data_IF_106083762955
#
_entry.id   IF_106083762955
#
_cell.length_a   1.000
_cell.length_b   1.000
_cell.length_c   1.000
_cell.angle_alpha   90.00
_cell.angle_beta   90.00
_cell.angle_gamma   90.00
#
_symmetry.space_group_name_H-M   'P 1'
#
loop_
_entity.id
_entity.type
_entity.pdbx_description
1 polymer ?
#
# COMPACT_ATOMS: atom_id res chain seq x y z
N UNK A 1 94.82 7.42 8.71
CA UNK A 1 95.24 6.24 7.94
C UNK A 1 94.20 5.47 7.82
N UNK A 2 93.39 5.52 6.18
CA UNK A 2 91.94 4.80 6.26
C UNK A 2 92.30 4.01 4.90
N UNK A 3 91.32 2.48 5.21
CA UNK A 3 91.78 1.87 3.78
C UNK A 3 90.34 1.48 3.56
N UNK A 4 89.57 1.57 2.01
CA UNK A 4 88.96 1.02 1.77
C UNK A 4 88.66 -0.32 0.91
N UNK A 5 87.85 -1.02 1.95
CA UNK A 5 86.95 -2.13 1.19
C UNK A 5 85.43 -2.07 0.05
N UNK A 6 86.46 -2.15 -1.27
CA UNK A 6 85.42 -1.41 -2.16
C UNK A 6 85.91 -2.51 -3.36
N UNK A 7 85.38 -3.80 -3.73
CA UNK A 7 85.50 -4.54 -4.82
C UNK A 7 85.21 -5.84 -4.29
N UNK A 8 84.57 -6.78 -3.96
CA UNK A 8 83.91 -7.94 -4.31
C UNK A 8 82.08 -7.74 -4.48
N UNK A 9 82.19 -7.34 -5.58
CA UNK A 9 80.91 -7.10 -6.20
C UNK A 9 80.71 -7.10 -7.79
N UNK A 10 82.04 -7.60 -8.28
CA UNK A 10 82.40 -7.82 -9.79
C UNK A 10 82.49 -9.49 -10.09
N UNK A 11 82.24 -10.32 -9.01
CA UNK A 11 82.01 -11.88 -9.69
C UNK A 11 80.87 -12.38 -9.63
N UNK A 12 80.02 -12.22 -9.86
CA UNK A 12 78.60 -12.59 -9.82
C UNK A 12 77.98 -12.18 -11.56
N UNK A 13 78.03 -10.91 -12.16
CA UNK A 13 77.54 -11.23 -13.29
C UNK A 13 78.49 -11.14 -14.39
N UNK A 14 79.89 -11.84 -14.05
CA UNK A 14 80.98 -12.47 -15.18
C UNK A 14 80.96 -14.08 -15.11
N UNK A 15 80.23 -14.81 -14.18
CA UNK A 15 79.59 -16.01 -14.49
C UNK A 15 78.27 -16.23 -15.47
N UNK A 16 77.54 -15.55 -15.44
CA UNK A 16 76.16 -14.98 -16.19
C UNK A 16 76.93 -14.98 -17.92
N UNK A 17 77.71 -14.67 -18.11
CA UNK A 17 78.22 -14.34 -19.64
C UNK A 17 79.18 -15.34 -20.20
N UNK A 18 79.34 -16.90 -20.06
CA UNK A 18 80.07 -18.16 -20.10
C UNK A 18 78.66 -18.58 -21.07
N UNK A 19 79.10 -19.28 -22.41
CA UNK A 19 78.18 -19.78 -23.11
C UNK A 19 77.31 -21.05 -22.73
N UNK A 20 76.04 -21.24 -22.62
CA UNK A 20 75.34 -22.37 -21.81
C UNK A 20 75.86 -23.85 -21.81
N UNK A 21 76.51 -24.21 -23.17
CA UNK A 21 76.86 -25.16 -23.42
C UNK A 21 78.16 -25.57 -22.95
N UNK A 22 78.36 -24.84 -22.05
CA UNK A 22 79.94 -25.57 -21.46
C UNK A 22 79.92 -26.12 -19.63
N UNK A 23 78.38 -25.52 -19.39
CA UNK A 23 78.09 -26.13 -17.86
C UNK A 23 78.23 -27.58 -17.97
N UNK A 24 78.92 -27.82 -17.16
CA UNK A 24 78.61 -29.33 -16.15
C UNK A 24 77.45 -29.62 -15.20
N UNK A 25 76.65 -30.74 -16.20
CA UNK A 25 75.53 -30.88 -15.71
C UNK A 25 75.29 -30.56 -13.85
N UNK A 26 76.21 -30.85 -12.91
CA UNK A 26 76.29 -30.51 -11.28
C UNK A 26 75.78 -28.98 -11.21
N UNK A 27 76.32 -28.33 -12.08
CA UNK A 27 76.12 -26.65 -11.80
C UNK A 27 74.66 -26.31 -12.66
N UNK A 28 74.10 -26.97 -13.46
CA UNK A 28 72.80 -26.78 -13.58
C UNK A 28 71.99 -27.30 -13.04
N UNK A 29 71.94 -28.21 -12.27
CA UNK A 29 71.29 -28.75 -10.97
C UNK A 29 71.23 -28.05 -9.58
N UNK A 30 72.48 -27.37 -9.53
CA UNK A 30 72.78 -26.66 -8.32
C UNK A 30 71.74 -25.08 -8.51
N UNK A 31 71.69 -24.75 -9.55
CA UNK A 31 71.50 -23.15 -10.03
C UNK A 31 70.12 -23.71 -10.27
N UNK A 32 69.40 -24.68 -10.76
CA UNK A 32 67.91 -24.83 -10.62
C UNK A 32 67.26 -25.42 -9.27
N UNK A 33 68.01 -26.01 -8.34
CA UNK A 33 67.46 -25.96 -7.15
C UNK A 33 67.59 -24.42 -6.52
N UNK A 34 68.39 -23.54 -6.61
CA UNK A 34 68.36 -22.30 -6.13
C UNK A 34 67.80 -21.67 -6.70
N UNK A 35 67.21 -21.18 -7.71
CA UNK A 35 65.78 -21.11 -8.66
C UNK A 35 64.75 -21.07 -8.15
N UNK A 36 64.95 -22.66 -8.16
CA UNK A 36 63.62 -23.07 -7.25
C UNK A 36 63.45 -22.94 -5.70
N UNK A 37 64.42 -22.87 -4.72
CA UNK A 37 64.33 -22.33 -3.84
C UNK A 37 63.42 -20.80 -3.73
N UNK A 38 64.77 -20.29 -4.51
CA UNK A 38 64.28 -19.21 -4.32
C UNK A 38 62.44 -18.45 -4.98
N UNK A 39 61.71 -18.95 -5.79
CA UNK A 39 60.68 -19.21 -5.90
C UNK A 39 59.71 -19.77 -5.04
N UNK A 40 59.76 -20.82 -4.58
CA UNK A 40 59.30 -21.13 -3.17
C UNK A 40 59.42 -20.12 -2.25
N UNK A 41 60.32 -19.74 -1.53
CA UNK A 41 60.52 -18.76 -0.45
C UNK A 41 59.78 -17.70 -1.13
N UNK A 42 59.28 -17.01 -1.79
CA UNK A 42 58.74 -16.10 -2.72
C UNK A 42 57.66 -16.50 -2.50
N UNK A 43 56.99 -17.48 -3.17
CA UNK A 43 55.68 -17.99 -2.82
C UNK A 43 54.86 -18.36 -1.32
N UNK A 44 55.87 -18.77 -0.47
CA UNK A 44 55.67 -18.47 0.79
C UNK A 44 55.64 -17.24 1.66
N UNK A 45 56.59 -16.25 1.26
CA UNK A 45 56.42 -15.16 1.88
C UNK A 45 55.12 -14.30 0.94
N UNK A 46 54.88 -14.46 -0.17
CA UNK A 46 53.15 -13.86 -0.70
C UNK A 46 52.16 -14.63 0.18
N UNK A 47 51.95 -15.32 0.25
CA UNK A 47 51.04 -16.37 0.74
C UNK A 47 50.80 -15.78 2.14
N UNK A 48 51.81 -15.81 3.47
CA UNK A 48 51.59 -15.34 4.34
C UNK A 48 51.32 -13.89 4.63
N UNK A 49 51.93 -13.29 3.88
CA UNK A 49 51.30 -11.73 3.80
C UNK A 49 50.13 -11.31 3.62
N UNK A 50 49.22 -12.27 2.48
CA UNK A 50 47.90 -12.39 2.11
C UNK A 50 46.79 -12.77 3.33
N UNK A 51 47.45 -13.88 4.17
CA UNK A 51 46.78 -15.03 5.39
C UNK A 51 46.91 -13.33 6.57
N UNK A 52 47.58 -12.37 6.37
CA UNK A 52 48.09 -11.59 7.43
C UNK A 52 47.09 -10.35 6.64
N UNK A 53 46.59 -10.00 5.83
CA UNK A 53 45.76 -8.88 5.39
C UNK A 53 44.22 -9.46 5.71
N UNK A 54 43.94 -10.55 5.16
CA UNK A 54 42.56 -11.52 5.91
C UNK A 54 41.82 -10.97 7.21
N UNK A 55 42.92 -11.53 7.77
CA UNK A 55 43.18 -11.17 9.86
C UNK A 55 42.58 -9.77 10.42
N UNK A 56 43.57 -8.75 9.44
CA UNK A 56 44.06 -7.36 9.52
C UNK A 56 42.53 -7.00 9.48
N UNK A 57 41.98 -7.21 7.96
CA UNK A 57 40.64 -6.58 7.70
C UNK A 57 39.50 -6.83 8.40
N UNK A 58 39.64 -7.95 8.96
CA UNK A 58 38.90 -8.98 9.47
C UNK A 58 39.07 -7.56 11.40
N UNK A 59 39.72 -7.56 11.97
CA UNK A 59 40.23 -7.06 12.58
C UNK A 59 39.60 -5.64 12.56
N UNK A 60 40.02 -4.78 11.68
CA UNK A 60 39.41 -3.13 11.41
C UNK A 60 37.72 -3.24 11.00
N UNK A 61 37.35 -4.05 10.59
CA UNK A 61 35.88 -4.41 10.50
C UNK A 61 35.53 -4.77 11.78
N UNK A 62 36.05 -5.23 12.68
CA UNK A 62 35.25 -5.24 13.92
C UNK A 62 35.17 -4.42 14.82
N UNK A 63 36.60 -3.25 14.99
CA UNK A 63 36.77 -2.23 15.06
C UNK A 63 35.52 -1.24 15.03
N UNK A 64 35.22 -0.90 13.67
CA UNK A 64 34.75 -0.41 12.95
C UNK A 64 33.17 -0.81 13.42
N UNK A 65 32.52 -1.45 13.96
CA UNK A 65 31.33 -1.83 14.31
C UNK A 65 31.42 -1.63 16.13
N UNK A 66 32.52 -2.27 16.40
CA UNK A 66 32.50 -1.70 17.73
C UNK A 66 32.15 -0.14 18.34
N UNK A 67 33.11 0.70 17.60
CA UNK A 67 33.04 2.11 17.49
C UNK A 67 31.16 2.70 17.30
N UNK A 68 30.72 1.55 15.49
CA UNK A 68 29.32 2.32 15.20
C UNK A 68 28.62 1.76 17.07
N UNK A 69 28.74 0.55 17.35
CA UNK A 69 27.88 0.44 18.83
C UNK A 69 28.23 1.23 19.82
N UNK A 70 28.92 1.52 20.22
CA UNK A 70 29.28 2.38 21.35
C UNK A 70 28.70 4.28 20.57
N UNK A 71 29.26 4.11 19.35
CA UNK A 71 28.64 6.24 19.16
C UNK A 71 26.92 5.43 19.39
N UNK A 72 26.07 4.25 18.09
CA UNK A 72 24.68 4.21 18.77
C UNK A 72 24.51 3.92 20.02
N UNK A 73 25.05 3.54 21.02
CA UNK A 73 25.10 3.41 22.47
C UNK A 73 25.04 4.85 23.02
N UNK A 74 25.63 5.07 23.05
CA UNK A 74 26.27 6.90 23.18
C UNK A 74 24.76 7.82 23.06
N UNK A 75 24.66 7.83 21.70
CA UNK A 75 23.37 8.44 21.19
C UNK A 75 21.80 8.04 21.82
N UNK A 76 21.58 6.68 22.01
CA UNK A 76 20.69 5.99 22.74
C UNK A 76 20.54 6.49 24.42
N UNK A 77 22.29 7.00 24.88
CA UNK A 77 22.01 7.81 26.37
C UNK A 77 21.44 9.20 26.19
N UNK A 78 21.73 9.48 24.94
CA UNK A 78 20.75 10.98 25.13
C UNK A 78 19.92 10.89 24.87
N UNK A 79 18.65 10.12 24.29
CA UNK A 79 17.49 9.61 23.91
C UNK A 79 16.40 9.95 25.15
N UNK A 80 16.86 9.44 26.44
CA UNK A 80 16.14 9.61 27.88
C UNK A 80 16.01 11.09 28.23
N UNK A 81 17.30 11.68 27.81
CA UNK A 81 17.26 13.58 28.43
C UNK A 81 16.59 13.93 27.39
N UNK A 82 16.78 13.83 26.24
CA UNK A 82 15.89 14.48 25.27
C UNK A 82 14.12 14.17 25.59
N UNK A 83 14.06 12.88 25.78
CA UNK A 83 12.72 12.40 25.84
C UNK A 83 12.40 12.41 27.31
N UNK A 84 13.33 13.14 28.50
CA UNK A 84 12.98 14.24 29.66
C UNK A 84 12.42 15.59 29.50
N UNK A 85 13.46 16.10 28.27
CA UNK A 85 13.26 17.36 27.58
C UNK A 85 11.93 17.38 27.36
N UNK A 86 11.47 16.87 26.33
CA UNK A 86 10.44 16.64 25.56
C UNK A 86 9.41 15.54 26.75
N UNK A 87 9.28 15.18 27.55
CA UNK A 87 8.52 14.90 28.48
C UNK A 87 8.35 15.62 30.14
N UNK A 88 9.10 17.07 29.91
CA UNK A 88 8.30 17.70 30.68
C UNK A 88 7.54 18.67 29.60
N UNK A 89 7.68 18.58 28.33
CA UNK A 89 6.69 19.33 27.62
C UNK A 89 5.73 17.79 27.05
N UNK A 90 5.73 16.81 27.07
CA UNK A 90 4.77 15.73 27.43
C UNK A 90 3.55 16.22 27.93
N UNK A 91 3.02 17.27 27.35
CA UNK A 91 1.33 17.73 27.40
C UNK A 91 0.91 16.80 26.37
N UNK A 92 -0.15 15.84 26.55
CA UNK A 92 -0.41 14.94 25.41
C UNK A 92 -1.32 15.80 24.37
N UNK A 93 -0.70 16.84 23.73
CA UNK A 93 -1.67 17.78 23.20
C UNK A 93 -1.71 18.27 21.56
N UNK A 94 0.13 17.35 20.71
CA UNK A 94 -0.32 18.08 19.44
C UNK A 94 -0.03 16.34 18.70
N UNK A 95 -1.26 16.31 18.20
CA UNK A 95 -1.60 15.54 17.02
C UNK A 95 -1.03 16.12 15.39
N UNK A 96 0.36 15.39 15.88
CA UNK A 96 0.96 16.56 14.20
C UNK A 96 0.08 16.07 12.64
N UNK A 97 0.60 16.56 12.16
CA UNK A 97 0.41 16.14 10.82
C UNK A 97 0.43 14.76 9.83
N UNK A 98 1.49 14.16 10.19
CA UNK A 98 2.26 13.01 9.88
C UNK A 98 1.97 11.92 10.35
N UNK A 99 1.39 12.10 11.91
CA UNK A 99 0.30 11.39 12.72
C UNK A 99 -0.88 10.71 12.00
N UNK A 100 -1.24 11.98 11.95
CA UNK A 100 -2.71 12.33 10.74
C UNK A 100 -2.94 11.80 9.75
N UNK A 101 -1.90 11.74 9.15
CA UNK A 101 -1.70 11.18 7.14
C UNK A 101 -1.17 9.62 8.07
N UNK A 102 -0.89 9.12 9.08
CA UNK A 102 -0.11 7.57 8.93
C UNK A 102 -1.83 7.14 9.63
N UNK A 103 -2.14 7.57 10.39
CA UNK A 103 -3.44 6.96 11.06
C UNK A 103 -4.46 6.77 10.07
N UNK A 104 -4.34 7.79 9.04
CA UNK A 104 -5.50 7.97 7.92
C UNK A 104 -5.51 6.38 6.63
N UNK A 105 -4.09 6.44 6.29
CA UNK A 105 -3.78 6.17 5.65
C UNK A 105 -3.52 4.72 6.15
N UNK A 106 -3.35 4.21 7.32
CA UNK A 106 -3.30 2.94 8.03
C UNK A 106 -4.57 2.69 7.90
N UNK A 107 -5.96 3.34 8.43
CA UNK A 107 -7.16 2.83 8.16
C UNK A 107 -7.95 2.68 6.67
N UNK A 108 -7.55 3.48 5.86
CA UNK A 108 -7.92 3.19 4.68
C UNK A 108 -7.25 1.89 4.30
N UNK A 109 -6.34 1.19 4.63
CA UNK A 109 -5.35 0.27 4.29
C UNK A 109 -6.79 -0.64 5.09
N UNK A 110 -6.42 -0.84 6.27
CA UNK A 110 -7.48 -1.76 6.96
C UNK A 110 -9.01 -1.84 6.63
N UNK A 111 -9.44 -0.83 5.81
CA UNK A 111 -10.75 -1.10 5.19
C UNK A 111 -10.81 -1.12 3.66
N UNK A 112 -9.63 -1.50 3.43
CA UNK A 112 -9.92 -2.75 1.80
C UNK A 112 -9.66 -1.35 0.87
N UNK A 113 -9.45 -0.10 0.86
CA UNK A 113 -9.30 1.10 -0.03
C UNK A 113 -8.03 0.91 -0.40
N UNK A 114 -7.84 1.44 -1.75
CA UNK A 114 -6.51 1.53 -2.60
C UNK A 114 -6.12 2.98 -2.74
N UNK A 115 -5.62 3.36 -2.25
CA UNK A 115 -5.22 4.67 -1.85
C UNK A 115 -4.45 5.13 -3.74
N UNK A 116 -5.10 5.82 -4.19
CA UNK A 116 -4.75 6.82 -5.18
C UNK A 116 -3.62 8.36 -4.85
N UNK A 117 -4.29 9.02 -4.16
CA UNK A 117 -3.46 10.55 -3.73
C UNK A 117 -4.19 10.99 -2.42
N UNK A 118 -2.79 11.34 -1.63
CA UNK A 118 -3.35 11.85 -0.37
C UNK A 118 -2.35 12.83 -0.10
N UNK A 119 -2.93 14.38 -0.51
CA UNK A 119 -2.29 16.12 -0.39
C UNK A 119 -3.08 16.39 0.75
N UNK A 120 -2.10 16.89 1.34
CA UNK A 120 -2.25 18.15 2.53
C UNK A 120 -2.31 19.34 1.83
N UNK A 121 -4.00 20.35 1.61
CA UNK A 121 -3.77 21.36 1.78
C UNK A 121 -3.13 22.62 2.48
N UNK A 122 -3.48 23.88 2.21
CA UNK A 122 -3.04 24.38 3.29
C UNK A 122 -4.14 24.81 4.15
N UNK A 123 -3.27 25.42 5.59
CA UNK A 123 -4.04 25.56 6.70
C UNK A 123 -4.80 26.82 6.56
N UNK A 124 -6.13 26.11 7.31
CA UNK A 124 -7.15 27.60 7.43
C UNK A 124 -7.79 27.56 8.58
N UNK A 125 -8.10 28.41 9.14
CA UNK A 125 -8.46 28.63 10.21
C UNK A 125 -7.29 29.61 11.70
N UNK A 126 -7.99 30.08 12.56
CA UNK A 126 -7.85 30.85 14.01
C UNK A 126 -8.06 29.69 15.12
N UNK A 127 -7.02 29.79 16.04
CA UNK A 127 -7.11 29.45 17.36
C UNK A 127 -7.85 28.06 17.87
N UNK A 128 -8.27 27.67 17.92
CA UNK A 128 -9.22 26.13 18.25
C UNK A 128 -9.60 25.46 17.33
N UNK A 129 -10.76 26.55 16.38
CA UNK A 129 -10.87 25.60 15.03
C UNK A 129 -9.35 25.37 13.89
N UNK A 130 -8.34 25.43 14.48
CA UNK A 130 -7.06 25.13 13.13
C UNK A 130 -7.85 23.85 12.44
N UNK A 131 -7.78 24.59 11.63
CA UNK A 131 -8.72 23.41 10.26
C UNK A 131 -7.20 22.48 9.29
N UNK A 132 -6.95 21.75 9.08
CA UNK A 132 -6.08 21.64 8.20
C UNK A 132 -6.75 20.27 7.25
N UNK A 133 -7.12 21.07 5.88
CA UNK A 133 -7.65 20.04 5.25
C UNK A 133 -6.84 19.55 4.20
N UNK A 134 -7.35 17.75 4.14
CA UNK A 134 -6.33 16.80 3.38
C UNK A 134 -7.28 16.61 2.13
N UNK A 135 -7.00 16.90 1.21
CA UNK A 135 -7.56 15.79 -0.19
C UNK A 135 -7.00 14.40 -0.26
N UNK A 136 -8.18 13.57 -0.21
CA UNK A 136 -8.18 12.28 0.13
C UNK A 136 -8.96 11.47 -1.07
N UNK A 137 -7.69 10.88 -1.89
CA UNK A 137 -8.37 10.01 -3.16
C UNK A 137 -8.03 8.67 -3.02
N UNK A 138 -9.29 7.40 -3.24
CA UNK A 138 -9.04 6.27 -2.92
C UNK A 138 -10.13 5.65 -3.80
N UNK A 139 -10.16 4.41 -4.38
CA UNK A 139 -10.50 3.28 -4.90
C UNK A 139 -10.71 2.31 -4.13
N UNK A 140 -12.42 1.73 -4.33
CA UNK A 140 -12.53 0.68 -3.67
C UNK A 140 -14.34 0.39 -3.59
N UNK A 141 -14.71 -0.46 -2.86
CA UNK A 141 -15.94 -0.62 -2.55
C UNK A 141 -16.87 0.29 -2.35
N UNK A 142 -18.49 0.52 -2.59
CA UNK A 142 -19.14 1.22 -1.29
C UNK A 142 -19.09 0.76 0.11
N UNK A 143 -18.70 -0.74 -0.10
CA UNK A 143 -19.22 -1.51 1.52
C UNK A 143 -18.03 -0.73 2.26
N UNK A 144 -16.49 -1.09 1.60
CA UNK A 144 -15.21 -0.57 2.12
C UNK A 144 -14.70 0.93 1.95
N UNK A 145 -15.50 1.65 1.03
CA UNK A 145 -15.78 3.24 1.47
C UNK A 145 -16.46 3.21 2.88
N UNK A 146 -17.88 3.01 3.06
CA UNK A 146 -18.88 3.30 4.21
C UNK A 146 -17.64 2.82 5.34
N UNK A 147 -16.96 1.49 5.76
CA UNK A 147 -16.22 0.88 6.47
C UNK A 147 -15.20 2.18 7.20
N UNK A 148 -14.44 2.33 5.59
CA UNK A 148 -13.37 3.50 6.26
C UNK A 148 -14.35 5.03 7.05
N UNK A 149 -15.33 5.17 6.47
CA UNK A 149 -16.15 6.70 6.58
C UNK A 149 -16.36 6.33 8.28
N UNK A 150 -17.21 5.14 8.72
CA UNK A 150 -17.20 4.84 10.10
C UNK A 150 -16.25 4.45 10.85
N UNK A 151 -15.27 4.03 10.38
CA UNK A 151 -13.90 4.11 11.05
C UNK A 151 -13.15 5.89 11.52
N UNK A 152 -13.36 6.27 11.01
CA UNK A 152 -12.91 7.27 11.15
C UNK A 152 -13.25 8.14 12.01
N UNK A 153 -14.55 7.88 12.81
CA UNK A 153 -15.10 8.26 14.43
C UNK A 153 -14.45 7.51 15.31
N UNK A 154 -13.48 6.01 14.86
CA UNK A 154 -12.74 5.93 16.04
C UNK A 154 -11.37 6.36 16.18
N UNK A 155 -11.33 7.65 15.45
CA UNK A 155 -9.55 8.15 15.33
C UNK A 155 -9.66 8.96 16.76
N UNK A 156 -8.29 9.40 17.48
CA UNK A 156 -8.08 10.14 18.55
C UNK A 156 -9.08 11.19 18.63
N UNK A 157 -8.72 12.56 17.04
CA UNK A 157 -9.33 13.37 16.89
C UNK A 157 -10.53 13.70 15.65
N UNK A 158 -10.95 14.48 16.21
CA UNK A 158 -12.40 14.89 15.09
C UNK A 158 -11.49 15.03 13.50
N UNK A 159 -11.82 13.98 13.08
CA UNK A 159 -11.64 13.93 11.19
C UNK A 159 -12.93 14.22 10.60
N UNK A 160 -13.33 15.27 9.73
CA UNK A 160 -14.59 15.34 9.56
C UNK A 160 -14.85 15.61 8.09
N UNK A 161 -15.32 14.44 6.98
CA UNK A 161 -15.27 14.01 5.74
C UNK A 161 -16.00 15.55 4.96
N UNK A 162 -15.63 16.03 4.55
CA UNK A 162 -15.86 17.64 3.49
C UNK A 162 -16.25 17.19 1.97
N UNK A 163 -16.96 18.01 1.00
CA UNK A 163 -16.99 17.63 -0.64
C UNK A 163 -16.84 16.18 -0.65
N UNK A 164 -17.25 15.23 -0.42
CA UNK A 164 -17.31 13.84 -0.16
C UNK A 164 -17.89 13.69 -1.83
N UNK A 165 -17.09 13.19 -2.67
CA UNK A 165 -17.56 12.77 -4.02
C UNK A 165 -17.05 11.48 -4.45
N UNK A 166 -18.65 10.31 -5.10
CA UNK A 166 -18.41 9.28 -5.23
C UNK A 166 -18.41 8.81 -7.05
N UNK A 167 -17.41 8.63 -7.72
CA UNK A 167 -17.55 8.23 -9.11
C UNK A 167 -17.34 7.01 -9.45
N UNK A 168 -18.09 6.11 -9.87
CA UNK A 168 -18.34 4.66 -10.46
C UNK A 168 -16.97 4.98 -11.59
N UNK A 169 -15.72 3.59 -11.18
CA UNK A 169 -14.96 3.53 -12.85
C UNK A 169 -15.73 2.92 -13.88
N UNK A 170 -15.74 3.76 -15.29
CA UNK A 170 -16.37 2.35 -16.21
C UNK A 170 -15.50 1.85 -16.93
N UNK A 171 -13.71 1.47 -16.46
CA UNK A 171 -13.02 0.60 -16.31
C UNK A 171 -13.37 -0.90 -15.73
N UNK A 172 -13.68 -0.46 -14.36
CA UNK A 172 -13.39 -1.57 -13.53
C UNK A 172 -14.88 -1.80 -12.98
N UNK A 173 -15.40 -2.84 -12.83
CA UNK A 173 -16.72 -3.45 -12.69
C UNK A 173 -16.61 -3.12 -11.26
N UNK A 174 -17.89 -3.02 -10.61
CA UNK A 174 -17.60 -2.61 -9.04
C UNK A 174 -16.25 -1.93 -8.08
N UNK A 175 -15.72 -1.02 -8.89
CA UNK A 175 -14.92 -0.01 -8.66
C UNK A 175 -15.54 1.52 -7.94
N UNK A 176 -15.68 2.04 -7.22
CA UNK A 176 -15.72 3.32 -6.76
C UNK A 176 -14.39 4.40 -6.44
N UNK A 177 -14.42 5.31 -7.04
CA UNK A 177 -13.53 6.10 -6.76
C UNK A 177 -14.15 6.93 -6.06
N UNK A 178 -13.25 7.58 -5.09
CA UNK A 178 -14.03 7.98 -3.53
C UNK A 178 -13.04 9.45 -3.91
N UNK A 179 -13.18 10.96 -3.77
CA UNK A 179 -12.57 12.21 -3.53
C UNK A 179 -12.99 12.93 -2.65
N UNK A 180 -12.37 13.10 -1.51
CA UNK A 180 -12.95 13.85 -0.05
C UNK A 180 -11.80 14.15 0.65
N UNK A 181 -12.46 15.65 1.43
CA UNK A 181 -11.61 16.67 1.80
C UNK A 181 -11.94 16.45 3.48
N UNK A 182 -10.65 15.19 4.04
CA UNK A 182 -10.57 15.45 5.41
C UNK A 182 -10.29 16.50 5.75
N UNK A 183 -11.51 17.05 6.97
CA UNK A 183 -10.40 17.84 7.97
C UNK A 183 -10.32 17.72 9.49
N UNK A 184 -9.35 17.75 9.22
CA UNK A 184 -8.16 17.46 10.51
C UNK A 184 -8.55 18.19 11.59
N UNK A 185 -8.96 18.31 12.96
CA UNK A 185 -9.06 19.33 14.08
C UNK A 185 -7.85 18.62 14.80
N UNK A 186 -7.05 19.72 15.11
CA UNK A 186 -5.83 19.42 16.11
C UNK A 186 -6.02 19.04 17.38
N UNK A 187 -6.78 19.85 17.93
CA UNK A 187 -7.29 19.88 19.28
C UNK A 187 -8.86 19.40 19.83
N UNK A 188 -9.68 19.23 19.13
CA UNK A 188 -10.76 18.53 19.39
C UNK A 188 -10.76 17.19 18.91
N UNK A 189 -11.19 16.72 20.02
CA UNK A 189 -11.71 15.11 20.56
C UNK A 189 -12.83 14.47 19.61
N UNK A 190 -12.49 13.22 18.77
CA UNK A 190 -13.49 12.53 18.37
C UNK A 190 -14.62 12.72 18.82
N UNK A 191 -16.00 12.97 17.96
CA UNK A 191 -17.47 12.98 18.48
C UNK A 191 -17.60 11.45 17.86
N UNK A 192 -18.48 10.55 19.36
CA UNK A 192 -19.26 9.33 18.35
C UNK A 192 -20.54 10.26 18.05
N UNK A 193 -20.44 9.70 17.00
CA UNK A 193 -22.07 9.93 15.63
C UNK A 193 -23.22 8.57 16.40
N UNK A 194 -24.47 9.18 16.77
CA UNK A 194 -25.85 8.38 17.36
C UNK A 194 -25.61 7.31 16.81
N UNK A 195 -25.72 6.04 16.89
CA UNK A 195 -25.58 4.76 16.26
C UNK A 195 -26.87 4.74 15.00
N UNK A 196 -26.24 4.24 14.25
CA UNK A 196 -27.33 4.62 12.60
C UNK A 196 -28.26 3.56 13.15
N UNK A 197 -30.02 3.99 13.02
CA UNK A 197 -30.62 3.64 13.21
C UNK A 197 -30.67 1.99 12.68
N UNK A 198 -31.20 1.02 12.89
CA UNK A 198 -31.17 -0.27 12.43
C UNK A 198 -31.97 -0.32 10.91
N UNK A 199 -32.56 0.31 10.88
CA UNK A 199 -33.08 1.21 9.27
C UNK A 199 -32.41 1.57 8.59
N UNK A 200 -31.23 2.08 9.03
CA UNK A 200 -30.15 2.67 8.11
C UNK A 200 -29.30 1.67 7.49
N UNK A 201 -28.97 0.29 8.73
CA UNK A 201 -28.28 -0.53 8.41
C UNK A 201 -28.39 -1.34 7.12
N UNK A 202 -29.06 -1.43 6.33
CA UNK A 202 -29.94 -1.67 5.34
C UNK A 202 -29.45 -0.61 4.10
N UNK A 203 -28.01 -0.21 4.11
CA UNK A 203 -27.99 0.80 3.06
C UNK A 203 -27.73 -0.37 1.90
N UNK A 204 -28.39 0.09 0.70
CA UNK A 204 -28.72 -0.34 -0.46
C UNK A 204 -27.27 0.04 -0.83
N UNK A 205 -26.42 -0.50 -1.31
CA UNK A 205 -25.33 -0.04 -2.32
C UNK A 205 -25.76 0.93 -3.62
N UNK A 206 -26.10 2.08 -3.59
CA UNK A 206 -26.74 2.97 -4.56
C UNK A 206 -26.00 2.76 -5.73
N UNK A 207 -24.70 2.42 -5.58
CA UNK A 207 -23.63 2.33 -6.89
C UNK A 207 -23.28 0.97 -7.38
N UNK A 208 -24.01 -0.49 -6.69
CA UNK A 208 -23.89 -2.01 -6.79
C UNK A 208 -24.93 -1.39 -8.52
N UNK A 209 -24.36 -2.52 -9.52
CA UNK A 209 -25.28 -2.81 -10.18
C UNK A 209 -26.20 -4.32 -9.12
N UNK A 210 -27.23 -3.98 -9.68
CA UNK A 210 -27.77 -5.41 -8.78
C UNK A 210 -27.74 -6.40 -9.62
N UNK A 211 -26.70 -7.03 -9.43
CA UNK A 211 -26.45 -8.54 -9.85
C UNK A 211 -26.69 -9.24 -8.07
N UNK A 212 -27.81 -9.19 -7.75
CA UNK A 212 -28.46 -10.17 -7.00
C UNK A 212 -29.63 -10.61 -8.15
N UNK A 213 -29.02 -11.59 -8.98
CA UNK A 213 -30.38 -12.99 -9.32
C UNK A 213 -31.51 -12.53 -8.94
N UNK A 214 -32.14 -12.24 -10.28
CA UNK A 214 -32.81 -13.39 -11.00
C UNK A 214 -32.39 -13.29 -12.51
N UNK A 215 -31.78 -13.46 -13.02
CA UNK A 215 -31.01 -13.89 -14.41
C UNK A 215 -32.23 -14.54 -14.76
N UNK A 216 -33.40 -14.41 -15.43
CA UNK A 216 -33.97 -14.98 -16.61
C UNK A 216 -33.88 -13.72 -17.61
N UNK A 217 -34.28 -14.35 -18.66
CA UNK A 217 -33.80 -13.59 -19.61
C UNK A 217 -34.41 -12.04 -20.35
N UNK A 218 -35.29 -11.98 -18.92
CA UNK A 218 -36.06 -10.76 -18.92
C UNK A 218 -35.02 -9.54 -18.23
N UNK A 219 -34.14 -9.43 -18.48
CA UNK A 219 -33.35 -8.04 -18.46
C UNK A 219 -33.95 -6.83 -18.67
N UNK A 220 -33.66 -6.17 -17.96
CA UNK A 220 -34.00 -4.49 -18.39
C UNK A 220 -35.41 -4.55 -18.59
N UNK A 221 -36.14 -4.97 -17.50
CA UNK A 221 -37.46 -4.49 -17.34
C UNK A 221 -37.63 -3.41 -16.52
N UNK A 222 -38.14 -2.09 -16.89
CA UNK A 222 -38.48 -0.79 -16.01
C UNK A 222 -39.75 -0.97 -15.78
N UNK A 223 -40.34 -0.60 -14.81
CA UNK A 223 -42.17 -0.44 -14.57
C UNK A 223 -42.15 1.32 -14.45
N UNK A 224 -42.69 1.66 -15.84
CA UNK A 224 -42.43 3.11 -16.22
C UNK A 224 -44.17 3.67 -15.82
N UNK A 225 -44.94 3.20 -15.48
CA UNK A 225 -46.72 3.01 -14.96
C UNK A 225 -47.53 2.08 -14.46
N UNK A 226 -48.42 2.50 -13.26
CA UNK A 226 -49.38 1.24 -13.04
C UNK A 226 -50.69 2.15 -13.52
N UNK A 227 -51.25 1.31 -14.20
CA UNK A 227 -52.97 1.72 -14.03
C UNK A 227 -53.60 0.83 -13.48
N UNK A 228 -55.07 1.47 -12.77
CA UNK A 228 -55.43 1.28 -12.06
C UNK A 228 -57.39 1.44 -11.76
N UNK A 229 -57.74 0.76 -12.28
CA UNK A 229 -59.42 0.93 -12.31
C UNK A 229 -59.95 -0.56 -10.97
N UNK A 230 -61.34 -0.52 -10.28
CA UNK A 230 -61.76 -1.08 -9.91
C UNK A 230 -62.59 -2.13 -9.95
N UNK A 231 -61.82 -2.85 -11.15
CA UNK A 231 -61.97 -3.96 -11.59
C UNK A 231 -61.28 -4.36 -12.58
N UNK A 232 -60.15 -3.71 -12.97
CA UNK A 232 -58.99 -3.57 -14.01
C UNK A 232 -57.69 -3.10 -13.52
N UNK A 233 -56.47 -4.00 -13.42
CA UNK A 233 -54.83 -3.57 -13.41
C UNK A 233 -54.59 -3.88 -14.26
N UNK A 234 -53.44 -2.84 -14.83
CA UNK A 234 -52.41 -3.00 -15.07
C UNK A 234 -51.13 -2.22 -14.95
N UNK A 235 -49.74 -3.07 -15.60
CA UNK A 235 -48.30 -2.47 -15.22
C UNK A 235 -47.99 -1.96 -17.02
N UNK A 236 -47.30 -0.80 -17.00
CA UNK A 236 -46.43 -0.38 -18.33
C UNK A 236 -45.09 -0.69 -17.91
N UNK A 237 -44.20 -1.93 -18.43
CA UNK A 237 -43.25 -2.17 -18.75
C UNK A 237 -42.19 -1.81 -19.94
N UNK A 238 -41.39 -1.10 -19.76
CA UNK A 238 -40.11 -1.02 -20.42
C UNK A 238 -39.48 -2.71 -20.48
N UNK A 239 -39.84 -2.73 -21.73
CA UNK A 239 -38.47 -3.58 -22.13
C UNK A 239 -37.74 -3.28 -23.23
N UNK A 240 -36.39 -4.05 -23.83
CA UNK A 240 -35.94 -3.79 -25.12
C UNK A 240 -36.49 -3.99 -26.38
N UNK A 241 -37.64 -4.30 -26.19
CA UNK A 241 -38.91 -4.45 -27.42
C UNK A 241 -39.92 -2.69 -27.40
N UNK A 242 -39.77 -2.30 -26.13
CA UNK A 242 -40.04 -0.97 -26.20
C UNK A 242 -41.08 -0.83 -24.86
N UNK A 243 -42.24 0.12 -25.13
CA UNK A 243 -43.07 0.36 -23.75
C UNK A 243 -44.16 -0.53 -23.91
N UNK A 244 -45.00 -1.52 -23.21
CA UNK A 244 -46.18 -2.28 -23.16
C UNK A 244 -46.64 -2.52 -21.89
N UNK A 245 -47.76 -2.91 -22.31
CA UNK A 245 -48.99 -2.63 -20.85
C UNK A 245 -49.14 -4.14 -20.92
N UNK A 246 -49.19 -4.90 -19.43
CA UNK A 246 -49.35 -5.83 -19.13
C UNK A 246 -50.30 -6.14 -18.10
N UNK A 247 -51.41 -7.07 -18.08
CA UNK A 247 -52.43 -7.24 -17.03
C UNK A 247 -51.66 -8.60 -15.75
N UNK A 248 -52.13 -8.43 -15.02
CA UNK A 248 -52.25 -9.60 -13.75
C UNK A 248 -52.47 -11.09 -14.84
N UNK A 249 -51.30 -12.01 -14.80
CA UNK A 249 -51.47 -13.46 -15.49
C UNK A 249 -50.95 -13.22 -16.33
N UNK A 250 -50.52 -12.00 -17.12
CA UNK A 250 -50.10 -11.82 -18.61
C UNK A 250 -48.00 -11.98 -18.24
N UNK A 251 -47.54 -12.73 -19.38
CA UNK A 251 -46.44 -13.35 -19.39
C UNK A 251 -45.72 -12.27 -19.96
N UNK A 252 -44.38 -11.65 -19.13
CA UNK A 252 -43.55 -10.54 -20.18
C UNK A 252 -41.66 -11.64 -20.46
N UNK A 253 -41.69 -11.89 -21.23
CA UNK A 253 -40.32 -12.74 -21.31
C UNK A 253 -40.66 -14.16 -20.87
N UNK A 254 -40.22 -14.70 -19.72
CA UNK A 254 -40.18 -15.63 -18.97
C UNK A 254 -40.93 -15.38 -17.65
N UNK A 255 -41.21 -14.47 -17.40
CA UNK A 255 -42.45 -13.64 -15.80
C UNK A 255 -43.27 -14.06 -16.53
N UNK A 256 -44.45 -14.20 -15.32
CA UNK A 256 -45.86 -13.70 -15.63
C UNK A 256 -46.02 -12.38 -14.45
N UNK A 257 -47.03 -11.51 -14.95
CA UNK A 257 -47.24 -10.70 -14.03
C UNK A 257 -48.16 -11.20 -12.69
N UNK A 258 -48.04 -11.11 -11.47
CA UNK A 258 -48.50 -11.66 -10.47
C UNK A 258 -49.63 -9.77 -10.28
N UNK A 259 -49.28 -9.68 -8.67
CA UNK A 259 -49.98 -8.59 -8.23
C UNK A 259 -49.82 -6.76 -8.68
N UNK A 260 -50.98 -6.38 -9.51
CA UNK A 260 -50.03 -4.76 -9.50
C UNK A 260 -50.88 -4.15 -8.58
N UNK A 261 -49.56 -3.84 -8.14
CA UNK A 261 -50.07 -2.31 -6.88
C UNK A 261 -49.78 -1.23 -7.21
N UNK A 262 -50.27 0.12 -6.13
CA UNK A 262 -49.99 1.43 -6.79
C UNK A 262 -48.44 1.97 -7.70
N UNK A 263 -47.43 1.94 -6.74
CA UNK A 263 -46.01 1.80 -6.99
C UNK A 263 -45.20 0.45 -7.54
N UNK A 264 -45.72 -0.60 -7.11
CA UNK A 264 -45.03 -2.00 -7.96
C UNK A 264 -45.59 -2.83 -8.21
N UNK A 265 -44.98 -4.16 -8.60
CA UNK A 265 -45.75 -5.14 -9.25
C UNK A 265 -45.02 -6.51 -9.05
N UNK A 266 -45.47 -7.49 -8.79
CA UNK A 266 -44.93 -8.57 -8.52
C UNK A 266 -44.55 -9.56 -10.04
N UNK A 267 -43.98 -10.45 -9.93
CA UNK A 267 -43.32 -11.23 -11.25
C UNK A 267 -43.00 -12.16 -10.47
N UNK A 268 -43.56 -13.34 -11.42
CA UNK A 268 -43.38 -14.77 -11.28
C UNK A 268 -42.66 -15.31 -12.04
N UNK A 269 -41.72 -15.86 -11.97
CA UNK A 269 -40.79 -16.96 -12.87
C UNK A 269 -41.35 -18.29 -12.98
N UNK A 270 -41.15 -19.07 -14.04
CA UNK A 270 -41.67 -20.53 -14.12
C UNK A 270 -40.94 -20.95 -13.12
N UNK A 271 -39.88 -20.75 -12.28
CA UNK A 271 -39.25 -21.95 -11.30
C UNK A 271 -39.68 -21.14 -9.99
N UNK A 272 -41.03 -20.63 -9.95
CA UNK A 272 -41.69 -20.45 -8.97
C UNK A 272 -41.27 -19.12 -8.15
N UNK A 273 -39.78 -18.32 -8.46
CA UNK A 273 -39.12 -17.72 -7.46
C UNK A 273 -40.11 -16.43 -8.05
N UNK A 274 -40.50 -15.56 -6.79
CA UNK A 274 -41.42 -14.58 -6.74
C UNK A 274 -40.26 -12.99 -6.69
N UNK A 275 -40.56 -12.29 -7.67
CA UNK A 275 -40.02 -10.88 -7.80
C UNK A 275 -40.76 -9.80 -7.85
N UNK A 276 -40.73 -8.42 -7.23
CA UNK A 276 -41.06 -7.30 -6.70
C UNK A 276 -40.24 -6.24 -7.68
N UNK A 277 -40.91 -5.47 -8.62
CA UNK A 277 -40.44 -4.33 -9.10
C UNK A 277 -41.22 -3.07 -8.77
N UNK A 278 -40.11 -2.25 -8.62
CA UNK A 278 -41.30 -0.72 -8.49
C UNK A 278 -40.81 0.49 -9.73
N UNK A 279 -41.18 1.63 -8.82
CA UNK A 279 -40.67 2.72 -10.20
C UNK A 279 -39.44 3.49 -9.70
N UNK A 280 -38.78 3.56 -11.27
CA UNK A 280 -37.52 4.32 -11.39
C UNK A 280 -37.35 5.07 -10.17
N UNK A 281 -38.62 6.23 -9.93
CA UNK A 281 -38.24 7.21 -8.78
C UNK A 281 -38.57 6.93 -7.41
N UNK A 282 -39.15 5.85 -7.62
CA UNK A 282 -39.00 5.61 -6.01
C UNK A 282 -37.89 4.49 -5.88
N UNK A 283 -36.95 4.28 -6.62
CA UNK A 283 -35.69 4.02 -6.35
C UNK A 283 -34.50 4.76 -5.55
N UNK A 284 -34.60 4.69 -4.39
CA UNK A 284 -33.44 5.52 -3.79
C UNK A 284 -32.49 5.74 -4.13
#
# INVERSE_FOLDING_TARGET
>A
MKTPHVLQRASIFALLAEPLDAWSNCRIAVTGVAVGALVFASGVALWRSSDLSGTQASRSALADVQHRLDRARAVAGELPAMRTRLGRDASPLRWTIADALHEITALAAQSGLRIGAVEPSVQKGEGIEIERPLRFRAEGSFGEIRRFMDALEGLPRLVVPADVQMKRDPLVSNSLGLDATLRVFETLPAVSRPEPSRRDAFAIDPFGVKNGAGTGEAGEMLLVGTLRSQSRSMALLETAAGVAGFAPGQTVGEEQVGRVRARSIELRRGDGAVRTIGFVEDRP
#
